data_IF_549717240580
#
_entry.id   IF_549717240580
#
_cell.length_a   1.000
_cell.length_b   1.000
_cell.length_c   1.000
_cell.angle_alpha   90.00
_cell.angle_beta   90.00
_cell.angle_gamma   90.00
#
_symmetry.space_group_name_H-M   'P 1'
#
loop_
_entity.id
_entity.type
_entity.pdbx_description
1 polymer ?
#
# COMPACT_ATOMS: atom_id res chain seq x y z
N UNK A 1 14.21 -6.02 1.22
CA UNK A 1 12.59 -5.71 1.49
C UNK A 1 12.44 -4.42 0.54
N UNK A 2 11.71 -4.83 -0.79
CA UNK A 2 11.56 -3.42 -1.35
C UNK A 2 10.05 -3.36 -1.37
N UNK A 3 9.75 -1.97 -0.67
CA UNK A 3 8.38 -1.37 -0.63
C UNK A 3 8.14 -0.21 -1.37
N UNK A 4 6.53 0.16 -1.54
CA UNK A 4 6.63 1.01 -2.15
C UNK A 4 5.75 2.16 -1.48
N UNK A 5 6.62 3.34 -1.92
CA UNK A 5 6.37 4.66 -0.96
C UNK A 5 5.68 5.79 -1.72
N UNK A 6 4.70 6.38 -1.27
CA UNK A 6 3.93 7.81 -2.06
C UNK A 6 4.95 8.81 -1.28
N UNK A 7 4.58 9.83 -2.75
CA UNK A 7 5.39 10.86 -1.71
C UNK A 7 5.22 11.69 -0.83
N UNK A 8 3.95 11.63 0.09
CA UNK A 8 3.60 12.05 1.07
C UNK A 8 3.95 11.44 2.19
N UNK A 9 4.85 10.09 2.19
CA UNK A 9 5.86 9.30 3.00
C UNK A 9 7.39 9.76 3.19
N UNK A 10 7.97 10.66 3.24
CA UNK A 10 9.20 11.16 2.49
C UNK A 10 10.14 10.61 3.95
N UNK A 11 9.24 10.60 5.54
CA UNK A 11 10.22 10.09 6.30
C UNK A 11 10.31 7.96 6.37
N UNK A 12 9.58 7.80 5.67
CA UNK A 12 9.47 6.53 5.42
C UNK A 12 10.68 5.75 5.70
N UNK A 13 12.22 6.32 5.28
CA UNK A 13 13.38 5.30 5.49
C UNK A 13 14.07 6.17 6.55
N UNK A 14 13.41 6.92 7.37
CA UNK A 14 14.02 7.79 8.51
C UNK A 14 13.38 6.21 9.63
N UNK A 15 11.83 6.08 9.53
CA UNK A 15 11.30 5.42 10.37
C UNK A 15 11.76 3.71 10.41
N UNK A 16 11.96 3.22 9.38
CA UNK A 16 12.80 1.81 8.85
C UNK A 16 14.46 1.96 10.15
N UNK A 17 15.07 2.99 9.45
CA UNK A 17 16.27 3.39 10.42
C UNK A 17 16.04 3.23 11.80
N UNK A 18 15.33 4.30 12.30
CA UNK A 18 14.87 4.00 13.95
C UNK A 18 14.50 2.80 14.17
N UNK A 19 13.74 2.07 13.41
CA UNK A 19 13.00 0.70 14.11
C UNK A 19 14.42 -0.07 13.98
N UNK A 20 15.62 0.31 13.08
CA UNK A 20 16.26 -1.01 13.01
C UNK A 20 17.77 -0.67 14.55
N UNK A 21 17.91 0.84 14.59
CA UNK A 21 18.61 1.20 15.63
C UNK A 21 17.53 1.00 16.79
N UNK A 22 16.50 0.05 17.06
CA UNK A 22 16.07 -0.29 18.46
C UNK A 22 15.34 0.79 19.14
N UNK A 23 14.93 1.80 18.39
CA UNK A 23 14.64 3.80 19.23
C UNK A 23 12.85 3.12 19.06
N UNK A 24 12.61 3.90 20.26
CA UNK A 24 11.28 4.22 20.53
C UNK A 24 10.70 4.82 19.58
N UNK A 25 9.21 4.81 18.66
CA UNK A 25 8.49 5.54 17.34
C UNK A 25 7.51 5.56 18.44
N UNK A 26 7.28 6.80 17.68
CA UNK A 26 5.44 7.16 18.37
C UNK A 26 4.31 6.30 17.64
N UNK A 27 3.35 6.34 17.87
CA UNK A 27 2.16 5.76 17.70
C UNK A 27 2.06 5.73 15.84
N UNK A 28 2.18 7.28 15.41
CA UNK A 28 2.16 7.40 14.11
C UNK A 28 3.02 6.99 13.52
N UNK A 29 4.38 6.79 14.31
CA UNK A 29 5.47 6.49 13.49
C UNK A 29 5.20 4.43 13.53
N UNK A 30 4.60 4.01 14.39
CA UNK A 30 4.34 2.95 14.29
C UNK A 30 3.35 2.38 13.17
N UNK A 31 2.42 3.11 13.60
CA UNK A 31 1.07 2.76 12.17
C UNK A 31 1.66 2.34 10.77
N UNK A 32 2.44 4.25 10.59
CA UNK A 32 3.81 4.02 8.99
C UNK A 32 4.23 2.95 9.22
N UNK A 33 5.35 2.43 9.45
CA UNK A 33 5.96 0.98 9.58
C UNK A 33 5.15 -0.13 9.38
N UNK A 34 4.27 -0.28 9.68
CA UNK A 34 3.24 -1.30 9.47
C UNK A 34 2.73 -1.11 8.28
N UNK A 35 2.21 -0.08 7.58
CA UNK A 35 1.74 0.47 6.72
C UNK A 35 2.97 0.13 5.44
N UNK A 36 4.37 0.16 5.57
CA UNK A 36 5.19 -0.23 4.85
C UNK A 36 5.50 -1.46 4.74
N UNK A 37 5.81 -2.06 5.88
CA UNK A 37 6.45 -3.34 6.29
C UNK A 37 5.06 -4.43 5.19
N UNK A 38 3.79 -3.98 4.93
CA UNK A 38 2.70 -4.68 4.25
C UNK A 38 3.02 -4.41 2.87
N UNK A 39 2.97 -2.91 2.27
CA UNK A 39 3.18 -3.10 1.01
C UNK A 39 4.64 -3.68 0.79
N UNK A 40 5.80 -3.97 1.76
CA UNK A 40 6.82 -4.79 1.68
C UNK A 40 6.48 -6.13 1.05
N UNK A 41 5.20 -6.40 2.00
CA UNK A 41 5.05 -8.01 2.17
C UNK A 41 4.85 -8.23 0.69
N UNK A 42 3.46 -7.31 0.34
CA UNK A 42 2.77 -7.62 -0.96
C UNK A 42 3.51 -7.73 -2.18
N UNK A 43 4.60 -7.09 -2.40
CA UNK A 43 5.68 -6.64 -3.33
C UNK A 43 6.45 -8.01 -3.71
N UNK A 44 6.55 -8.64 -2.17
CA UNK A 44 7.38 -9.80 -1.69
C UNK A 44 6.68 -10.93 -2.39
N UNK A 45 5.20 -11.18 -2.05
CA UNK A 45 4.40 -12.11 -2.64
C UNK A 45 4.08 -12.19 -4.03
N UNK A 46 3.48 -10.84 -4.46
CA UNK A 46 3.00 -10.81 -5.67
C UNK A 46 3.89 -10.11 -6.82
N UNK A 47 4.80 -9.50 -6.52
CA UNK A 47 5.90 -9.01 -7.74
C UNK A 47 5.39 -7.78 -8.08
N UNK A 48 5.29 -8.05 -9.21
CA UNK A 48 5.02 -6.53 -10.08
C UNK A 48 3.70 -6.58 -10.08
N UNK A 49 2.67 -7.21 -10.08
CA UNK A 49 1.31 -6.90 -9.40
C UNK A 49 1.09 -6.33 -8.53
N UNK A 50 1.68 -6.15 -7.63
CA UNK A 50 1.72 -5.28 -6.16
C UNK A 50 1.89 -4.03 -6.74
N UNK A 51 2.95 -3.94 -7.58
CA UNK A 51 3.60 -2.95 -7.79
C UNK A 51 2.46 -1.87 -8.51
N UNK A 52 1.58 -2.31 -9.58
CA UNK A 52 0.65 -2.12 -10.84
C UNK A 52 -0.39 -1.40 -9.62
N UNK A 53 -0.91 -2.58 -8.33
CA UNK A 53 -1.74 -2.19 -7.82
C UNK A 53 -1.86 -0.76 -6.73
N UNK A 54 -0.50 -0.49 -6.04
CA UNK A 54 -0.09 0.04 -5.27
C UNK A 54 0.45 1.78 -6.10
N UNK A 55 0.10 1.51 -7.14
CA UNK A 55 0.63 2.72 -7.95
C UNK A 55 -0.89 3.27 -8.31
N UNK A 56 -1.56 3.18 -7.79
CA UNK A 56 -2.94 3.39 -8.15
C UNK A 56 -3.36 4.19 -7.24
N UNK A 57 -4.49 5.22 -7.50
CA UNK A 57 -5.06 6.75 -6.68
C UNK A 57 -4.95 5.67 -5.69
N UNK A 58 -5.10 6.23 -4.45
CA UNK A 58 -6.03 6.03 -3.11
C UNK A 58 -6.06 4.44 -2.93
N UNK A 59 -5.43 3.84 -3.36
CA UNK A 59 -5.13 1.92 -2.75
C UNK A 59 -4.08 2.37 -2.00
N UNK A 60 -4.32 1.87 -0.69
CA UNK A 60 -3.18 1.61 0.24
C UNK A 60 -2.87 0.16 0.07
N UNK A 61 -1.98 -0.19 1.00
CA UNK A 61 -1.75 -1.93 1.38
C UNK A 61 -2.89 -2.73 1.64
N UNK A 62 -3.78 -2.15 2.84
CA UNK A 62 -5.09 -3.01 2.75
C UNK A 62 -5.67 -3.35 1.44
N UNK A 63 -6.40 -2.28 1.24
CA UNK A 63 -6.97 -2.27 -0.25
C UNK A 63 -5.83 -3.62 -1.46
N UNK A 64 -5.17 -3.15 -1.87
CA UNK A 64 -3.73 -3.81 -2.28
C UNK A 64 -3.85 -5.20 -2.16
N UNK A 65 -3.91 -5.59 -1.32
CA UNK A 65 -3.94 -6.85 -0.74
C UNK A 65 -5.34 -7.49 -1.07
N UNK A 66 -6.13 -7.07 -0.68
CA UNK A 66 -7.92 -7.66 -1.39
C UNK A 66 -7.76 -7.85 -2.74
N UNK A 67 -7.34 -6.71 -3.89
CA UNK A 67 -7.37 -6.90 -4.72
C UNK A 67 -6.85 -8.23 -5.46
N UNK A 68 -5.07 -8.37 -4.91
CA UNK A 68 -4.09 -9.25 -5.21
C UNK A 68 -4.92 -10.67 -4.63
N UNK A 69 -5.52 -10.59 -3.61
CA UNK A 69 -6.04 -12.23 -3.30
C UNK A 69 -7.18 -12.47 -3.95
N UNK A 70 -7.94 -11.39 -5.07
CA UNK A 70 -8.74 -12.31 -5.78
C UNK A 70 -8.43 -13.37 -7.30
N UNK A 71 -6.94 -13.25 -6.59
CA UNK A 71 -6.56 -14.41 -7.86
C UNK A 71 -6.97 -14.31 -9.20
N UNK A 72 -7.19 -13.00 -10.07
CA UNK A 72 -7.90 -12.87 -11.08
C UNK A 72 -6.60 -13.48 -12.33
N UNK A 73 -7.19 -14.51 -13.04
CA UNK A 73 -6.81 -15.40 -14.16
C UNK A 73 -6.46 -14.43 -15.28
N UNK A 74 -7.70 -13.56 -15.13
CA UNK A 74 -7.39 -12.46 -16.44
C UNK A 74 -6.77 -11.12 -16.14
N UNK A 75 -6.17 -10.63 -17.06
CA UNK A 75 -5.58 -9.29 -17.04
C UNK A 75 -6.24 -7.90 -17.10
N UNK A 76 -7.84 -8.60 -17.97
CA UNK A 76 -8.38 -7.39 -17.80
C UNK A 76 -9.60 -7.16 -16.75
N UNK A 77 -9.72 -7.85 -16.26
CA UNK A 77 -10.59 -8.15 -14.88
C UNK A 77 -9.76 -7.03 -14.08
N UNK A 78 -8.49 -7.99 -13.51
CA UNK A 78 -7.68 -7.24 -12.71
C UNK A 78 -7.08 -5.52 -13.39
N UNK A 79 -7.33 -5.04 -14.15
CA UNK A 79 -7.06 -4.02 -13.92
C UNK A 79 -8.60 -3.11 -13.62
N UNK A 80 -10.22 -3.90 -14.44
CA UNK A 80 -11.17 -3.08 -13.99
C UNK A 80 -11.57 -3.28 -12.19
N UNK A 81 -10.69 -4.10 -11.76
CA UNK A 81 -10.88 -4.08 -10.14
C UNK A 81 -10.06 -2.90 -9.69
N UNK A 82 -9.01 -2.75 -10.18
CA UNK A 82 -7.92 -1.40 -9.88
C UNK A 82 -8.59 -0.08 -9.93
N UNK A 83 -9.40 0.13 -11.52
CA UNK A 83 -10.28 1.14 -11.45
C UNK A 83 -11.73 1.28 -10.52
N UNK A 84 -12.47 0.16 -10.63
CA UNK A 84 -13.13 -0.11 -9.44
C UNK A 84 -12.53 0.64 -8.16
N UNK A 85 -11.89 0.16 -7.47
CA UNK A 85 -11.00 0.40 -6.38
C UNK A 85 -11.01 2.26 -5.97
N UNK A 86 -10.45 2.58 -7.53
CA UNK A 86 -9.96 4.12 -7.53
C UNK A 86 -11.44 5.07 -7.37
N UNK A 87 -12.05 4.68 -8.10
CA UNK A 87 -13.29 5.17 -7.99
C UNK A 87 -14.31 5.49 -6.77
N UNK A 88 -13.97 3.90 -6.05
CA UNK A 88 -14.62 3.94 -4.56
C UNK A 88 -13.78 4.46 -3.46
N UNK A 89 -12.29 4.70 -3.70
CA UNK A 89 -11.75 6.12 -2.95
C UNK A 89 -12.39 7.18 -3.30
N UNK A 90 -12.42 7.47 -4.93
CA UNK A 90 -12.70 8.69 -4.86
C UNK A 90 -14.14 9.37 -4.50
N UNK A 91 -15.02 8.35 -4.27
CA UNK A 91 -16.32 8.89 -4.24
C UNK A 91 -16.34 8.95 -2.58
N UNK A 92 -15.90 7.67 -2.18
CA UNK A 92 -15.76 7.95 -0.39
C UNK A 92 -15.04 8.92 0.24
N UNK A 93 -14.42 9.57 -0.42
CA UNK A 93 -13.36 10.76 -0.07
C UNK A 93 -14.22 11.59 0.52
N UNK A 94 -15.40 12.21 0.14
CA UNK A 94 -16.11 13.14 0.55
C UNK A 94 -16.57 13.16 1.74
N UNK A 95 -16.54 12.20 2.11
CA UNK A 95 -17.18 11.52 3.56
C UNK A 95 -16.26 11.23 4.72
N UNK A 96 -14.91 11.42 4.17
CA UNK A 96 -13.49 11.08 5.23
C UNK A 96 -13.21 12.69 5.24
N UNK A 97 -13.96 13.04 6.73
CA UNK A 97 -13.92 14.55 7.02
C UNK A 97 -13.39 14.12 8.69
#
# INVERSE_FOLDING_TARGET
MIAIIRKGQLGAAEIVKKRAKKKTLTEEEQHELQTIRRSADLVMVYGKKAAEVLAGHGIGPQTAARILAMMHTDKEKFYKDILAAEKNFAKNKIYWK
#
